data_IF_425699495569
#
_entry.id   IF_425699495569
#
_cell.length_a   1.000
_cell.length_b   1.000
_cell.length_c   1.000
_cell.angle_alpha   90.00
_cell.angle_beta   90.00
_cell.angle_gamma   90.00
#
_symmetry.space_group_name_H-M   'P 1'
#
loop_
_entity.id
_entity.type
_entity.pdbx_description
1 polymer ?
#
# COMPACT_ATOMS: atom_id res chain seq x y z
N UNK A 1 -6.78 1.50 -3.34
CA UNK A 1 -6.50 2.44 -3.38
C UNK A 1 -5.88 3.24 -2.36
N UNK A 2 -4.83 3.93 -2.65
CA UNK A 2 -4.34 5.43 -1.26
C UNK A 2 -5.04 6.38 -1.11
N UNK A 3 -5.18 6.82 -0.06
CA UNK A 3 -6.08 7.98 0.38
C UNK A 3 -6.00 8.83 1.51
N UNK A 4 -5.73 9.97 1.41
CA UNK A 4 -5.53 10.83 2.51
C UNK A 4 -6.75 11.59 3.26
N UNK A 5 -7.21 10.35 4.95
CA UNK A 5 -8.16 10.27 5.90
C UNK A 5 -7.37 10.86 6.63
N UNK A 6 -8.51 10.60 8.09
CA UNK A 6 -8.62 10.68 9.01
C UNK A 6 -8.33 9.20 9.94
N UNK A 7 -7.70 8.87 10.97
CA UNK A 7 -7.83 7.25 11.33
C UNK A 7 -9.13 7.41 11.70
N UNK A 8 -9.75 5.90 11.57
CA UNK A 8 -10.79 5.41 12.00
C UNK A 8 -10.93 4.20 12.93
N UNK A 9 -12.25 4.29 13.85
CA UNK A 9 -12.23 2.69 14.88
C UNK A 9 -11.48 1.98 13.98
N UNK A 10 -10.61 1.18 14.73
CA UNK A 10 -10.43 0.03 14.26
C UNK A 10 -9.26 -0.21 13.32
N UNK A 11 -8.56 0.85 12.80
CA UNK A 11 -7.77 1.03 11.84
C UNK A 11 -6.64 1.13 12.97
N UNK A 12 -5.23 -0.09 12.48
CA UNK A 12 -3.87 -0.46 12.84
C UNK A 12 -3.29 0.74 12.60
N UNK A 13 -2.82 1.75 13.43
CA UNK A 13 -2.10 2.79 13.13
C UNK A 13 -0.74 2.67 13.39
N UNK A 14 0.19 2.95 12.08
CA UNK A 14 1.72 2.64 11.94
C UNK A 14 2.16 4.27 12.09
N UNK A 15 3.00 4.30 13.01
CA UNK A 15 3.50 5.73 13.16
C UNK A 15 4.87 5.81 12.51
N UNK A 16 5.64 6.71 11.22
CA UNK A 16 6.60 7.00 10.83
C UNK A 16 7.40 7.80 11.14
N UNK A 17 8.42 8.38 10.71
CA UNK A 17 8.93 9.37 11.00
C UNK A 17 8.68 10.41 9.91
N UNK A 18 7.49 11.16 10.17
CA UNK A 18 6.89 12.54 9.78
C UNK A 18 5.64 12.05 8.80
N UNK A 19 4.97 11.10 8.91
CA UNK A 19 3.57 10.58 8.47
C UNK A 19 3.17 9.72 9.33
N UNK A 20 1.62 9.14 9.46
CA UNK A 20 1.25 7.90 9.93
C UNK A 20 0.56 7.48 8.88
N UNK A 21 0.81 6.15 8.77
CA UNK A 21 -0.36 5.31 8.18
C UNK A 21 -1.28 4.70 8.80
N UNK A 22 -2.30 4.72 8.14
CA UNK A 22 -3.85 4.17 8.33
C UNK A 22 -4.13 3.03 8.22
N UNK A 23 -4.22 1.90 8.54
CA UNK A 23 -4.74 0.21 7.96
C UNK A 23 -6.14 0.01 8.29
N UNK A 24 -6.77 -0.31 7.66
CA UNK A 24 -8.66 -1.10 8.15
C UNK A 24 -7.69 -2.95 8.47
N UNK A 25 -8.54 -3.18 9.09
CA UNK A 25 -8.80 -4.60 9.44
C UNK A 25 -8.85 -5.57 8.51
N UNK A 26 -9.84 -5.26 7.61
CA UNK A 26 -9.46 -6.24 6.39
C UNK A 26 -8.13 -6.26 5.60
N UNK A 27 -7.44 -4.77 5.17
CA UNK A 27 -6.96 -4.52 4.33
C UNK A 27 -5.32 -5.24 4.72
N UNK A 28 -5.31 -5.30 6.50
CA UNK A 28 -4.47 -5.68 7.32
C UNK A 28 -4.30 -7.48 7.09
N UNK A 29 -5.24 -8.06 6.58
CA UNK A 29 -4.73 -9.72 6.03
C UNK A 29 -4.10 -9.49 4.60
N UNK A 30 -4.01 -8.45 3.87
CA UNK A 30 -3.60 -9.12 2.37
C UNK A 30 -2.48 -8.08 2.86
N UNK A 31 -1.99 -7.10 3.22
CA UNK A 31 -0.88 -6.28 3.93
C UNK A 31 0.01 -7.01 4.65
N UNK A 32 -0.11 -8.17 5.28
CA UNK A 32 0.35 -8.81 6.06
C UNK A 32 1.72 -9.25 5.24
N UNK A 33 3.56 -8.80 5.80
CA UNK A 33 4.24 -8.80 4.94
C UNK A 33 4.52 -8.00 3.64
N UNK A 34 4.15 -7.44 3.31
CA UNK A 34 4.05 -6.56 1.93
C UNK A 34 4.90 -5.26 2.44
N UNK A 35 5.74 -5.05 1.51
CA UNK A 35 6.31 -3.70 1.55
C UNK A 35 6.02 -2.69 0.53
N UNK A 36 5.80 -1.14 1.11
CA UNK A 36 5.46 0.00 0.16
C UNK A 36 6.33 0.47 -0.07
N UNK A 37 6.96 0.36 -1.70
CA UNK A 37 8.41 1.36 -2.30
C UNK A 37 7.35 2.73 -2.98
N UNK A 38 8.27 3.63 -2.80
CA UNK A 38 7.83 4.76 -3.76
C UNK A 38 8.62 5.03 -4.73
N UNK A 39 8.51 4.32 -6.28
CA UNK A 39 9.09 4.98 -7.88
C UNK A 39 9.40 5.89 -7.91
N UNK A 40 9.65 6.72 -8.31
CA UNK A 40 10.16 8.11 -8.62
C UNK A 40 10.71 8.43 -10.23
N UNK A 41 10.23 7.32 -11.19
CA UNK A 41 10.91 6.82 -12.55
C UNK A 41 9.98 7.55 -13.41
N UNK A 42 10.99 7.17 -14.90
CA UNK A 42 9.76 8.23 -15.79
C UNK A 42 8.42 6.97 -16.48
N UNK A 43 8.86 6.04 -15.64
CA UNK A 43 7.38 5.01 -16.48
C UNK A 43 6.69 4.78 -15.50
N UNK A 44 6.61 5.28 -14.11
CA UNK A 44 5.99 5.17 -13.20
C UNK A 44 6.44 6.27 -12.20
N UNK A 45 5.12 6.87 -11.93
CA UNK A 45 5.02 7.84 -10.21
C UNK A 45 3.63 7.22 -9.88
N UNK A 46 4.19 6.82 -8.86
CA UNK A 46 3.75 6.09 -7.44
C UNK A 46 3.93 4.84 -6.41
N UNK A 47 3.34 4.93 -5.79
CA UNK A 47 3.45 3.83 -4.28
C UNK A 47 3.42 2.61 -5.34
N UNK A 48 4.16 1.35 -4.99
CA UNK A 48 4.38 -0.09 -5.57
C UNK A 48 4.05 -0.49 -4.05
N UNK A 49 3.60 -2.31 -4.35
CA UNK A 49 3.75 -3.23 -2.71
C UNK A 49 4.13 -4.04 -3.66
N UNK A 50 4.93 -4.27 -2.75
CA UNK A 50 5.96 -5.99 -3.00
C UNK A 50 5.14 -6.29 -1.88
N UNK A 51 4.65 -7.84 -2.29
CA UNK A 51 4.63 -8.75 -1.52
C UNK A 51 5.40 -10.30 -1.90
N UNK A 52 5.94 -10.49 -0.57
CA UNK A 52 7.06 -11.91 -0.91
C UNK A 52 5.92 -13.16 -1.48
N UNK A 53 4.88 -13.11 -0.60
CA UNK A 53 3.81 -14.24 -1.32
C UNK A 53 3.52 -13.82 -2.70
N UNK A 54 3.23 -12.78 -3.07
CA UNK A 54 2.41 -12.86 -4.68
C UNK A 54 3.76 -13.15 -5.44
N UNK A 55 3.51 -14.68 -5.96
CA UNK A 55 4.02 -15.15 -6.54
C UNK A 55 3.32 -15.31 -8.68
N UNK A 56 2.82 -13.61 -8.80
CA UNK A 56 2.36 -13.99 -9.66
C UNK A 56 2.77 -11.80 -10.06
N UNK A 57 3.85 -11.06 -10.53
CA UNK A 57 3.82 -10.02 -11.04
C UNK A 57 2.87 -10.35 -12.56
N UNK A 58 2.12 -9.68 -12.41
CA UNK A 58 1.42 -9.22 -14.05
C UNK A 58 1.39 -8.47 -14.59
N UNK A 59 2.47 -8.23 -15.70
CA UNK A 59 3.33 -7.17 -16.37
C UNK A 59 2.35 -6.66 -16.77
N UNK A 60 1.39 -5.76 -16.57
CA UNK A 60 0.60 -4.67 -16.95
C UNK A 60 0.21 -3.69 -16.29
N UNK A 61 1.56 -2.75 -16.33
CA UNK A 61 1.14 -1.54 -15.12
C UNK A 61 0.10 -0.73 -15.47
N UNK A 62 -1.57 -1.21 -15.10
CA UNK A 62 -2.48 -0.83 -14.97
C UNK A 62 -3.42 -0.64 -13.62
N UNK A 63 -2.94 -0.12 -12.55
CA UNK A 63 -4.45 0.25 -11.49
C UNK A 63 -5.52 -0.65 -11.45
N UNK A 64 -5.19 -1.40 -10.60
CA UNK A 64 -6.45 -1.87 -9.88
C UNK A 64 -7.62 -0.53 -9.17
N UNK A 65 -8.45 -0.37 -10.10
CA UNK A 65 -9.48 0.29 -9.17
C UNK A 65 -10.35 -0.54 -9.03
N UNK A 66 -10.73 -0.66 -7.41
CA UNK A 66 -11.69 -1.16 -6.27
C UNK A 66 -12.47 -0.26 -6.19
#
# INVERSE_FOLDING_TARGET
>A
QLEFTDAREGDTIIDFDGFRVFLDRKSTIYLRDITLDHQGGLDGRGFVFHNPQASNTCGCGESFSI
#
